data_IF_784806603422
#
_entry.id   IF_784806603422
#
_cell.length_a   1.000
_cell.length_b   1.000
_cell.length_c   1.000
_cell.angle_alpha   90.00
_cell.angle_beta   90.00
_cell.angle_gamma   90.00
#
_symmetry.space_group_name_H-M   'P 1'
#
loop_
_entity.id
_entity.type
_entity.pdbx_description
1 polymer ?
#
# COMPACT_ATOMS: atom_id res chain seq x y z
N UNK A 1 -64.37 -12.56 -17.52
CA UNK A 1 -63.19 -12.15 -16.90
C UNK A 1 -62.22 -12.43 -16.15
N UNK A 2 -61.07 -13.41 -16.79
CA UNK A 2 -60.16 -13.97 -16.44
C UNK A 2 -58.74 -13.81 -17.16
N UNK A 3 -58.38 -12.82 -17.56
CA UNK A 3 -57.34 -12.60 -17.95
C UNK A 3 -56.52 -11.68 -18.09
N UNK A 4 -55.53 -11.97 -16.72
CA UNK A 4 -55.06 -10.52 -16.41
C UNK A 4 -54.05 -11.00 -15.26
N UNK A 5 -54.08 -11.87 -14.34
CA UNK A 5 -53.23 -12.42 -13.18
C UNK A 5 -51.76 -13.08 -13.86
N UNK A 6 -52.10 -13.67 -14.92
CA UNK A 6 -50.81 -14.04 -15.18
C UNK A 6 -49.73 -13.27 -16.01
N UNK A 7 -49.76 -12.33 -16.21
CA UNK A 7 -48.64 -10.84 -16.44
C UNK A 7 -47.90 -10.90 -15.43
N UNK A 8 -48.47 -10.22 -14.29
CA UNK A 8 -47.89 -10.10 -13.05
C UNK A 8 -47.12 -11.18 -12.60
N UNK A 9 -47.41 -11.97 -12.35
CA UNK A 9 -46.48 -13.53 -12.02
C UNK A 9 -45.43 -13.56 -12.83
N UNK A 10 -45.65 -13.71 -13.84
CA UNK A 10 -44.56 -13.62 -14.93
C UNK A 10 -43.36 -12.37 -14.88
N UNK A 11 -43.52 -11.52 -14.38
CA UNK A 11 -42.63 -10.24 -14.14
C UNK A 11 -42.03 -10.46 -12.91
N UNK A 12 -42.94 -11.11 -11.53
CA UNK A 12 -42.16 -11.25 -10.10
C UNK A 12 -41.21 -12.20 -10.38
N UNK A 13 -41.82 -13.17 -11.01
CA UNK A 13 -40.80 -14.42 -11.20
C UNK A 13 -39.69 -13.98 -12.15
N UNK A 14 -39.74 -12.92 -13.18
CA UNK A 14 -38.63 -12.61 -13.96
C UNK A 14 -37.66 -11.70 -12.92
N UNK A 15 -38.31 -10.81 -12.15
CA UNK A 15 -37.37 -10.00 -11.01
C UNK A 15 -36.65 -10.36 -10.27
N UNK A 16 -37.31 -11.68 -9.85
CA UNK A 16 -36.47 -12.42 -8.52
C UNK A 16 -35.48 -13.27 -8.88
N UNK A 17 -35.51 -13.88 -10.19
CA UNK A 17 -34.78 -14.60 -11.03
C UNK A 17 -33.10 -13.47 -11.48
N UNK A 18 -33.56 -12.24 -12.01
CA UNK A 18 -32.33 -11.04 -12.10
C UNK A 18 -31.98 -10.87 -10.73
N UNK A 19 -32.44 -10.83 -9.78
CA UNK A 19 -32.15 -10.05 -8.31
C UNK A 19 -31.14 -11.32 -7.70
N UNK A 20 -31.26 -12.78 -8.07
CA UNK A 20 -30.79 -14.09 -7.65
C UNK A 20 -29.59 -14.00 -8.69
N UNK A 21 -29.67 -13.70 -9.93
CA UNK A 21 -28.10 -13.50 -10.96
C UNK A 21 -27.11 -12.55 -10.72
N UNK A 22 -27.66 -11.39 -10.01
CA UNK A 22 -26.95 -9.80 -10.20
C UNK A 22 -25.95 -10.64 -8.57
N UNK A 23 -26.75 -11.04 -7.27
CA UNK A 23 -26.31 -11.41 -6.33
C UNK A 23 -24.80 -12.33 -6.83
N UNK A 24 -25.26 -13.60 -7.38
CA UNK A 24 -24.36 -14.35 -7.96
C UNK A 24 -22.92 -13.95 -8.85
N UNK A 25 -23.61 -12.97 -9.76
CA UNK A 25 -22.08 -12.30 -9.87
C UNK A 25 -20.99 -11.65 -9.35
N UNK A 26 -21.91 -10.71 -8.56
CA UNK A 26 -21.05 -9.81 -7.45
C UNK A 26 -19.70 -10.92 -6.64
N UNK A 27 -20.57 -12.06 -6.19
CA UNK A 27 -19.96 -13.14 -5.29
C UNK A 27 -18.98 -13.37 -6.06
N UNK A 28 -18.14 -13.52 -7.57
CA UNK A 28 -17.57 -14.10 -8.15
C UNK A 28 -16.32 -13.71 -8.62
N UNK A 29 -16.65 -12.34 -8.44
CA UNK A 29 -15.88 -10.98 -8.83
C UNK A 29 -14.67 -10.70 -7.99
N UNK A 30 -14.14 -11.39 -6.71
CA UNK A 30 -13.34 -11.55 -5.48
C UNK A 30 -12.17 -12.13 -5.22
N UNK A 31 -11.65 -12.92 -6.05
CA UNK A 31 -10.11 -13.39 -5.25
C UNK A 31 -9.20 -13.38 -6.73
N UNK A 32 -8.65 -12.83 -7.11
CA UNK A 32 -6.84 -13.42 -7.28
C UNK A 32 -5.94 -12.33 -7.27
N UNK A 33 -5.58 -11.04 -5.99
CA UNK A 33 -4.18 -10.08 -5.62
C UNK A 33 -3.34 -11.16 -5.18
N UNK A 34 -2.10 -11.26 -6.32
CA UNK A 34 -1.44 -11.89 -5.99
C UNK A 34 -0.43 -11.01 -5.84
N UNK A 35 0.93 -10.92 -4.42
CA UNK A 35 1.84 -10.20 -4.12
C UNK A 35 2.53 -9.83 -5.17
N UNK A 36 2.41 -8.95 -5.88
CA UNK A 36 3.24 -8.39 -6.70
C UNK A 36 4.25 -7.29 -5.37
N UNK A 37 5.36 -8.43 -5.39
CA UNK A 37 6.57 -7.95 -4.92
C UNK A 37 7.46 -6.98 -6.00
N UNK A 38 7.17 -5.35 -5.86
CA UNK A 38 7.43 -4.54 -6.47
C UNK A 38 8.78 -4.05 -5.89
N UNK A 39 9.74 -4.58 -6.69
CA UNK A 39 11.35 -3.51 -6.13
C UNK A 39 11.21 -2.20 -7.12
N UNK A 40 9.84 -1.53 -6.15
CA UNK A 40 9.48 -0.33 -6.75
C UNK A 40 10.72 0.80 -6.61
N UNK A 41 11.59 1.12 -7.20
CA UNK A 41 12.56 2.60 -7.29
C UNK A 41 10.92 3.60 -6.82
N UNK A 42 11.21 4.68 -6.92
CA UNK A 42 10.65 5.82 -7.07
C UNK A 42 9.89 6.06 -8.28
N UNK A 43 8.97 5.78 -8.81
CA UNK A 43 8.36 5.78 -10.49
C UNK A 43 7.86 7.28 -11.04
N UNK A 44 8.51 7.61 -12.15
CA UNK A 44 8.20 8.70 -12.64
C UNK A 44 8.71 10.31 -11.51
N UNK A 45 9.34 9.76 -10.18
CA UNK A 45 9.87 11.05 -9.69
C UNK A 45 11.17 11.63 -10.13
N UNK A 46 11.61 12.62 -9.77
CA UNK A 46 12.91 13.19 -9.83
C UNK A 46 13.46 13.37 -8.66
N UNK A 47 14.66 13.55 -8.64
CA UNK A 47 15.73 13.72 -7.46
C UNK A 47 15.44 15.33 -6.90
N UNK A 48 14.94 15.33 -5.85
CA UNK A 48 14.85 16.55 -5.20
C UNK A 48 15.86 17.55 -5.40
N UNK A 49 15.52 19.11 -5.37
CA UNK A 49 16.91 19.63 -5.65
C UNK A 49 17.18 19.98 -4.09
N UNK A 50 18.92 19.78 -3.93
CA UNK A 50 19.94 19.54 -2.40
C UNK A 50 19.28 20.31 -1.40
N UNK A 51 19.09 21.40 -1.61
CA UNK A 51 18.33 22.09 -0.76
C UNK A 51 16.71 22.43 -0.63
N UNK A 52 16.56 21.46 -0.96
CA UNK A 52 14.54 21.75 -0.89
C UNK A 52 14.33 21.06 0.47
N UNK A 53 13.03 21.78 0.87
CA UNK A 53 12.95 21.14 2.18
C UNK A 53 12.72 19.56 2.78
N UNK A 54 12.09 18.74 1.24
CA UNK A 54 12.02 17.35 1.48
C UNK A 54 13.57 16.90 1.51
N UNK A 55 13.95 17.53 0.69
CA UNK A 55 15.89 17.13 1.02
C UNK A 55 16.36 16.89 2.10
N UNK A 56 16.04 18.18 2.78
CA UNK A 56 16.33 18.48 3.99
C UNK A 56 15.92 17.33 5.20
N UNK A 57 14.45 17.63 5.34
CA UNK A 57 13.83 16.60 6.48
C UNK A 57 13.84 15.23 6.48
N UNK A 58 14.13 14.73 4.76
CA UNK A 58 13.32 13.52 4.88
C UNK A 58 14.90 12.40 5.59
N UNK A 59 14.37 11.50 5.94
CA UNK A 59 15.21 10.20 6.43
C UNK A 59 15.01 9.00 6.34
N UNK A 60 15.85 8.20 6.32
CA UNK A 60 15.97 7.12 6.16
C UNK A 60 15.88 5.89 7.68
N UNK A 61 15.00 4.58 8.01
CA UNK A 61 14.81 4.10 9.17
C UNK A 61 15.25 2.90 8.57
N UNK A 62 16.73 2.21 9.17
CA UNK A 62 17.64 0.99 8.62
C UNK A 62 17.19 0.03 9.98
N UNK A 63 16.74 -1.07 9.78
CA UNK A 63 17.07 -2.56 10.67
C UNK A 63 17.66 -3.12 10.29
N UNK A 64 18.72 -3.47 10.84
CA UNK A 64 19.83 -4.49 10.51
C UNK A 64 19.55 -6.14 11.19
N UNK A 65 20.10 -7.50 10.50
CA UNK A 65 20.00 -8.59 11.59
C UNK A 65 21.11 -8.91 12.03
N UNK A 66 21.47 -9.62 12.56
CA UNK A 66 22.49 -10.04 13.54
C UNK A 66 24.12 -10.10 12.68
N UNK A 67 23.77 -10.71 11.52
CA UNK A 67 24.94 -10.40 10.22
C UNK A 67 25.07 -9.31 9.48
N UNK A 68 24.33 -8.18 10.13
CA UNK A 68 24.54 -6.86 9.22
C UNK A 68 23.79 -6.43 8.04
N UNK A 69 22.91 -7.54 7.20
CA UNK A 69 21.61 -7.58 6.33
C UNK A 69 20.71 -6.50 6.77
N UNK A 70 20.24 -5.70 5.79
CA UNK A 70 18.97 -4.61 5.86
C UNK A 70 17.83 -5.36 6.10
N UNK A 71 17.19 -5.76 6.65
CA UNK A 71 15.71 -6.19 7.12
C UNK A 71 14.70 -5.55 6.95
N UNK A 72 14.71 -4.47 7.25
CA UNK A 72 13.54 -3.50 7.07
C UNK A 72 14.35 -1.91 6.73
N UNK A 73 13.42 -1.08 5.86
CA UNK A 73 14.06 -0.03 5.07
C UNK A 73 12.58 0.93 5.24
N UNK A 74 12.59 1.76 5.85
CA UNK A 74 11.52 3.00 5.49
C UNK A 74 11.96 4.38 5.76
N UNK A 75 11.11 5.13 5.63
CA UNK A 75 11.83 6.36 5.11
C UNK A 75 10.19 7.55 6.83
N UNK A 76 11.03 8.52 6.93
CA UNK A 76 10.11 9.57 8.01
C UNK A 76 11.03 10.86 7.83
N UNK A 77 10.12 11.68 8.72
CA UNK A 77 10.42 13.17 8.45
C UNK A 77 11.13 13.83 10.27
N UNK A 78 11.90 14.69 9.81
CA UNK A 78 12.48 14.98 10.89
C UNK A 78 11.91 16.51 11.27
N UNK A 79 10.99 16.33 11.91
CA UNK A 79 10.38 17.51 12.45
C UNK A 79 10.49 18.61 13.89
N UNK A 80 11.76 18.12 14.37
CA UNK A 80 12.15 18.79 15.62
C UNK A 80 14.03 18.48 15.53
N UNK A 81 14.29 18.80 16.16
CA UNK A 81 15.90 18.36 16.28
C UNK A 81 16.49 16.57 16.85
N UNK A 82 15.29 16.39 17.07
CA UNK A 82 15.19 14.65 18.00
C UNK A 82 13.85 13.83 17.80
N UNK A 83 13.30 14.63 17.04
CA UNK A 83 11.65 13.99 16.77
C UNK A 83 11.50 13.85 15.28
N UNK A 84 11.65 12.49 14.70
CA UNK A 84 11.04 11.78 13.79
C UNK A 84 9.93 11.67 13.37
N UNK A 85 9.45 11.96 12.49
CA UNK A 85 7.51 11.38 12.18
C UNK A 85 7.73 10.23 10.78
N UNK A 86 7.10 8.91 11.59
CA UNK A 86 7.20 7.96 10.58
C UNK A 86 6.11 7.29 10.15
N UNK A 87 5.35 6.15 9.65
CA UNK A 87 4.43 5.63 10.03
C UNK A 87 5.02 3.96 11.38
N UNK A 88 3.79 4.10 11.62
CA UNK A 88 3.69 3.21 13.25
C UNK A 88 4.53 1.46 12.58
N UNK A 89 3.76 1.41 12.03
CA UNK A 89 4.68 -0.01 11.09
C UNK A 89 6.20 -0.52 10.76
N UNK A 90 6.88 0.49 10.65
CA UNK A 90 8.20 0.85 10.95
C UNK A 90 9.02 1.06 11.76
N UNK A 91 8.17 1.05 13.33
CA UNK A 91 8.71 1.33 14.40
C UNK A 91 8.06 0.34 15.37
N UNK A 92 6.73 -0.43 15.09
CA UNK A 92 6.52 -1.67 15.68
C UNK A 92 7.41 -3.05 15.49
N UNK A 93 7.63 -3.51 16.94
CA UNK A 93 7.82 -4.57 17.44
C UNK A 93 8.97 -5.55 16.43
N UNK A 94 9.66 -5.07 16.76
CA UNK A 94 11.28 -6.09 16.52
C UNK A 94 12.25 -5.88 17.29
N UNK A 95 13.01 -6.98 17.66
CA UNK A 95 14.06 -6.79 18.65
C UNK A 95 15.04 -6.21 18.34
N UNK A 96 15.77 -5.95 16.65
CA UNK A 96 16.89 -5.28 16.08
C UNK A 96 16.80 -3.77 16.24
N UNK A 97 18.01 -3.50 16.22
CA UNK A 97 18.10 -1.66 16.14
C UNK A 97 17.81 -0.99 15.22
N UNK A 98 16.49 -0.36 16.04
CA UNK A 98 16.33 0.93 14.62
C UNK A 98 17.60 1.85 14.48
N UNK A 99 17.90 2.14 13.14
CA UNK A 99 18.78 3.36 12.56
C UNK A 99 17.94 3.97 12.03
N UNK A 100 18.17 5.51 12.17
CA UNK A 100 17.79 6.45 11.52
C UNK A 100 19.17 7.52 10.90
N UNK A 101 18.99 7.44 9.77
CA UNK A 101 20.02 8.32 8.56
C UNK A 101 19.68 9.37 7.89
N UNK A 102 20.00 10.66 8.52
CA UNK A 102 19.83 11.98 7.68
C UNK A 102 20.03 12.02 6.17
N UNK A 103 20.38 13.21 5.25
CA UNK A 103 20.63 12.84 4.13
C UNK A 103 22.14 12.95 4.14
N UNK A 104 23.05 12.57 3.40
CA UNK A 104 22.66 12.37 1.67
C UNK A 104 23.43 11.07 1.55
N UNK A 105 21.80 10.14 0.57
CA UNK A 105 22.62 9.32 -0.20
C UNK A 105 21.18 9.18 -1.81
N UNK A 106 21.67 9.16 -2.60
CA UNK A 106 21.16 8.75 -3.59
C UNK A 106 21.91 7.10 -3.60
N UNK A 107 20.77 6.31 -2.98
CA UNK A 107 20.55 4.98 -3.01
C UNK A 107 20.04 4.35 -4.33
N UNK A 108 20.22 4.92 -4.79
CA UNK A 108 20.18 4.92 -6.46
C UNK A 108 21.27 4.36 -7.00
N UNK A 109 22.89 4.53 -6.71
CA UNK A 109 23.66 3.99 -7.02
C UNK A 109 24.43 2.75 -6.96
N UNK A 110 24.28 1.94 -6.40
CA UNK A 110 24.44 0.92 -5.05
C UNK A 110 23.59 -0.56 -5.86
N UNK A 111 23.01 -0.55 -6.87
CA UNK A 111 22.67 -1.16 -7.81
C UNK A 111 23.80 -2.13 -8.47
N UNK A 112 25.11 -2.30 -8.33
CA UNK A 112 25.79 -3.00 -8.55
C UNK A 112 25.86 -4.78 -9.00
#
# INVERSE_FOLDING_TARGET
>A
MFRNENRTQRKQLAISLFELGLSLFIFLGCSAQTPKVSTSKIVGGSIPLEDSPSARSTVALVRKDANGGITTMCSGVLVAPRLVLTAAHCVESSKTKLSVFFGTADTATDGK
#
